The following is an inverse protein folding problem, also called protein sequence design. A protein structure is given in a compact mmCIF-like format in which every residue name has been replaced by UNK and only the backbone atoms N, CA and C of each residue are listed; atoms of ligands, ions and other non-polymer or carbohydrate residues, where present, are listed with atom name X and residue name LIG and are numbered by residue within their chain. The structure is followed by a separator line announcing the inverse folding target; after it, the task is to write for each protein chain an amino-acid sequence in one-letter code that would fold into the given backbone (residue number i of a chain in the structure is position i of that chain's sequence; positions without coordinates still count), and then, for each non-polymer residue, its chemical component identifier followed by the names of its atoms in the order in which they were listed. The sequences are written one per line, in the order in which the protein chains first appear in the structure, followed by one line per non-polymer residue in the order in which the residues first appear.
data_IF_632391533832
#
_entry.id   IF_632391533832
#
_cell.length_a   1.000
_cell.length_b   1.000
_cell.length_c   1.000
_cell.angle_alpha   90.00
_cell.angle_beta   90.00
_cell.angle_gamma   90.00
#
_symmetry.space_group_name_H-M   'P 1'
#
loop_
_entity.id
_entity.type
_entity.pdbx_description
1 polymer ?
#
# COMPACT_ATOMS: atom_id res chain seq x y z
N UNK A 1 17.70 29.41 -53.76
CA UNK A 1 16.35 29.15 -53.12
C UNK A 1 15.92 27.56 -53.01
N UNK A 2 15.94 27.09 -52.19
CA UNK A 2 15.45 25.45 -52.17
C UNK A 2 14.18 25.41 -52.81
N UNK A 3 14.43 24.40 -53.66
CA UNK A 3 13.45 24.00 -54.70
C UNK A 3 12.00 23.27 -53.98
N UNK A 4 11.13 23.18 -54.14
CA UNK A 4 10.06 22.38 -53.67
C UNK A 4 10.32 21.32 -53.65
N UNK A 5 10.67 20.43 -54.12
CA UNK A 5 11.01 18.95 -54.57
C UNK A 5 12.02 18.43 -53.23
N UNK A 6 13.25 19.49 -52.98
CA UNK A 6 14.25 18.99 -52.25
C UNK A 6 13.13 19.27 -50.93
N UNK A 7 12.65 20.10 -50.47
CA UNK A 7 11.39 20.55 -49.88
C UNK A 7 11.07 18.99 -49.08
N UNK A 8 9.61 18.62 -50.03
CA UNK A 8 9.02 17.10 -50.03
C UNK A 8 9.70 16.12 -49.99
N UNK A 9 11.36 16.03 -50.54
CA UNK A 9 12.02 14.57 -50.47
C UNK A 9 12.50 15.31 -48.55
N UNK A 10 13.33 15.76 -47.97
CA UNK A 10 13.70 16.05 -47.01
C UNK A 10 12.48 16.24 -45.73
N UNK A 11 11.26 16.69 -45.69
CA UNK A 11 10.22 16.03 -45.34
C UNK A 11 9.78 13.95 -45.17
N UNK A 12 10.13 13.77 -46.54
CA UNK A 12 9.99 12.29 -46.44
C UNK A 12 11.04 11.47 -45.51
N UNK A 13 12.05 12.09 -45.99
CA UNK A 13 13.13 10.78 -44.34
C UNK A 13 12.48 11.43 -43.50
N UNK A 14 12.74 12.54 -43.15
CA UNK A 14 12.51 13.22 -41.73
C UNK A 14 10.97 12.07 -40.96
N UNK A 15 9.97 11.99 -42.42
CA UNK A 15 8.92 10.69 -41.50
C UNK A 15 9.15 9.96 -41.44
N UNK A 16 10.10 9.16 -42.58
CA UNK A 16 10.60 8.16 -42.64
C UNK A 16 11.52 7.43 -40.71
N UNK A 17 12.83 9.03 -40.76
CA UNK A 17 13.24 8.31 -39.87
C UNK A 17 12.80 8.47 -38.55
N UNK A 18 11.18 9.57 -38.06
CA UNK A 18 10.74 9.31 -37.10
C UNK A 18 9.86 8.40 -36.37
N UNK A 19 9.45 7.44 -37.58
CA UNK A 19 8.80 6.14 -37.54
C UNK A 19 9.02 5.59 -36.82
N UNK A 20 10.84 5.21 -37.82
CA UNK A 20 11.91 4.19 -36.99
C UNK A 20 12.32 4.32 -35.45
N UNK A 21 12.68 5.40 -35.70
CA UNK A 21 13.20 5.92 -34.15
C UNK A 21 12.33 5.94 -32.99
N UNK A 22 10.96 5.99 -33.42
CA UNK A 22 9.60 5.53 -32.50
C UNK A 22 9.42 4.29 -32.15
N UNK A 23 9.84 3.51 -33.25
CA UNK A 23 9.57 2.36 -33.42
C UNK A 23 10.93 1.36 -32.40
N UNK A 24 12.14 1.89 -32.58
CA UNK A 24 13.04 1.66 -31.86
C UNK A 24 12.87 2.08 -30.20
N UNK A 25 12.87 3.20 -29.92
CA UNK A 25 12.15 3.37 -28.34
C UNK A 25 10.83 2.90 -27.98
N UNK A 26 10.02 2.00 -28.66
CA UNK A 26 9.04 1.78 -27.92
C UNK A 26 9.24 0.24 -27.86
N UNK A 27 10.07 -0.63 -28.71
CA UNK A 27 10.55 -1.87 -28.56
C UNK A 27 11.66 -1.70 -27.03
N UNK A 28 12.00 -0.77 -27.01
CA UNK A 28 13.17 -0.39 -25.68
C UNK A 28 12.15 -0.26 -24.91
N UNK A 29 11.18 0.17 -24.56
CA UNK A 29 10.07 0.22 -23.73
C UNK A 29 9.42 -0.52 -22.99
N UNK A 30 9.49 -1.77 -24.39
CA UNK A 30 8.91 -3.35 -23.96
C UNK A 30 10.01 -3.99 -23.29
N UNK A 31 11.08 -3.60 -23.86
CA UNK A 31 12.29 -4.47 -23.34
C UNK A 31 12.70 -3.87 -21.26
N UNK A 32 12.58 -3.33 -21.38
CA UNK A 32 12.39 -1.98 -20.08
C UNK A 32 11.26 -3.00 -18.81
N UNK A 33 9.93 -2.78 -19.39
CA UNK A 33 8.77 -3.51 -19.16
C UNK A 33 8.69 -5.17 -18.92
N UNK A 34 9.57 -6.00 -19.48
CA UNK A 34 9.67 -7.17 -19.37
C UNK A 34 10.96 -7.69 -18.06
N UNK A 35 12.11 -6.50 -18.33
CA UNK A 35 12.62 -6.43 -17.02
C UNK A 35 11.91 -5.83 -15.77
N UNK A 36 11.71 -5.19 -15.40
CA UNK A 36 10.46 -4.85 -14.68
C UNK A 36 9.93 -6.38 -13.70
N UNK A 37 9.02 -6.82 -14.74
CA UNK A 37 8.02 -7.96 -14.74
C UNK A 37 9.29 -9.28 -14.09
N UNK A 38 10.01 -9.34 -14.79
CA UNK A 38 11.18 -10.65 -14.27
C UNK A 38 11.68 -10.28 -13.11
N UNK A 39 11.96 -8.79 -12.79
CA UNK A 39 12.32 -8.88 -11.50
C UNK A 39 11.28 -8.68 -10.16
N UNK A 40 9.89 -8.46 -10.77
CA UNK A 40 9.35 -8.53 -9.98
C UNK A 40 8.78 -10.14 -9.37
N UNK A 41 8.73 -11.27 -10.69
CA UNK A 41 8.68 -12.23 -10.21
C UNK A 41 9.57 -13.11 -9.52
N UNK A 42 11.37 -13.14 -9.54
CA UNK A 42 11.86 -13.82 -9.02
C UNK A 42 11.85 -13.10 -7.42
N UNK A 43 11.13 -11.47 -6.93
CA UNK A 43 10.95 -11.06 -5.73
C UNK A 43 9.88 -11.49 -5.06
N UNK A 44 8.80 -11.65 -5.62
CA UNK A 44 7.96 -12.03 -5.12
C UNK A 44 7.49 -13.65 -4.54
N UNK A 45 7.80 -13.90 -3.06
CA UNK A 45 7.51 -15.06 -2.32
C UNK A 45 6.25 -15.72 -1.79
N UNK A 46 5.03 -14.93 -2.77
CA UNK A 46 3.71 -15.78 -2.60
C UNK A 46 2.62 -14.77 -2.69
N UNK A 47 2.59 -13.94 -2.66
CA UNK A 47 1.07 -12.86 -2.82
C UNK A 47 0.24 -12.41 -3.97
N UNK A 48 1.11 -12.20 -4.80
CA UNK A 48 0.40 -11.91 -6.32
C UNK A 48 0.39 -12.70 -7.45
N UNK A 49 -1.11 -13.20 -7.81
CA UNK A 49 -1.05 -13.89 -8.56
C UNK A 49 0.00 -13.47 -10.69
N UNK A 50 0.63 -14.34 -10.81
CA UNK A 50 1.34 -13.98 -11.88
C UNK A 50 0.56 -13.05 -13.45
N UNK A 51 -1.06 -13.42 -13.18
CA UNK A 51 -2.06 -12.70 -14.27
C UNK A 51 -1.84 -11.07 -13.56
N UNK A 52 -1.77 -10.88 -12.88
CA UNK A 52 -1.77 -9.50 -11.62
C UNK A 52 -0.71 -8.71 -12.21
N UNK A 53 0.39 -9.05 -11.85
CA UNK A 53 1.75 -8.54 -12.46
C UNK A 53 1.87 -8.78 -13.87
N UNK A 54 1.77 -9.39 -14.88
CA UNK A 54 1.69 -9.42 -16.26
C UNK A 54 0.83 -7.88 -16.93
N UNK A 55 -0.37 -8.16 -15.95
CA UNK A 55 -1.53 -6.78 -16.45
C UNK A 55 -0.87 -5.47 -16.18
N UNK A 56 -0.32 -5.35 -15.11
CA UNK A 56 0.89 -4.37 -14.24
C UNK A 56 1.82 -3.80 -14.97
N UNK A 57 2.42 -5.11 -15.77
CA UNK A 57 3.79 -4.83 -16.33
C UNK A 57 3.32 -3.77 -17.90
N UNK A 58 2.25 -4.94 -18.95
CA UNK A 58 2.01 -4.45 -20.05
C UNK A 58 0.65 -4.11 -20.04
N UNK A 59 0.22 -2.97 -19.34
CA UNK A 59 -1.05 -2.24 -19.01
C UNK A 59 -0.56 -0.51 -19.31
N UNK A 60 -0.78 -0.46 -21.06
CA UNK A 60 -1.03 0.72 -21.46
C UNK A 60 -1.89 1.73 -21.36
N UNK A 61 -2.13 2.75 -21.45
CA UNK A 61 -2.40 4.06 -22.05
C UNK A 61 -3.45 3.58 -23.42
N UNK A 62 -4.71 4.34 -23.55
CA UNK A 62 -5.38 4.45 -24.52
C UNK A 62 -4.51 4.96 -25.60
N UNK A 63 -4.25 5.72 -25.18
CA UNK A 63 -2.98 6.63 -26.33
C UNK A 63 -2.21 6.27 -27.18
N UNK A 64 -1.45 5.78 -26.26
CA UNK A 64 -0.11 4.83 -26.04
C UNK A 64 -0.43 3.49 -27.48
N UNK A 65 -1.38 3.11 -26.94
CA UNK A 65 -1.54 2.09 -27.39
C UNK A 65 -2.36 2.27 -29.03
N UNK A 66 -3.00 3.14 -29.51
CA UNK A 66 -3.62 3.71 -30.62
C UNK A 66 -1.87 4.18 -31.18
N UNK A 67 -0.79 4.47 -30.61
CA UNK A 67 0.38 4.98 -31.51
C UNK A 67 1.32 3.73 -31.72
N UNK A 68 1.21 2.49 -30.40
CA UNK A 68 2.02 1.22 -30.99
C UNK A 68 1.47 0.81 -32.37
N UNK A 69 0.25 0.66 -32.09
CA UNK A 69 -0.68 0.04 -33.62
C UNK A 69 -0.02 0.98 -34.56
N UNK A 70 -0.53 2.16 -34.61
CA UNK A 70 0.03 2.96 -35.82
C UNK A 70 1.08 3.00 -36.28
N UNK A 71 1.98 2.89 -35.51
CA UNK A 71 3.64 2.88 -35.67
C UNK A 71 3.79 1.60 -36.29
N UNK A 72 3.64 0.10 -35.68
CA UNK A 72 3.70 -0.85 -36.15
C UNK A 72 3.20 -1.04 -37.21
N UNK A 73 1.84 -1.00 -37.96
CA UNK A 73 1.51 -1.01 -38.98
C UNK A 73 2.18 -0.05 -40.22
N UNK A 74 2.44 1.09 -39.95
CA UNK A 74 3.08 1.76 -40.82
C UNK A 74 4.58 1.51 -41.18
N UNK A 75 5.39 0.93 -39.99
CA UNK A 75 6.81 0.06 -40.38
C UNK A 75 6.26 -1.07 -41.05
N UNK A 76 5.55 -1.69 -40.95
CA UNK A 76 5.45 -3.11 -41.88
C UNK A 76 4.99 -2.26 -43.34
N UNK A 77 4.11 -1.48 -43.51
CA UNK A 77 4.13 -0.88 -45.10
C UNK A 77 5.68 -0.18 -45.43
N UNK A 78 6.46 0.13 -44.37
CA UNK A 78 7.79 0.95 -45.15
C UNK A 78 8.71 -0.22 -45.62
N UNK A 79 8.42 -1.53 -44.82
CA UNK A 79 9.30 -2.39 -44.96
C UNK A 79 8.83 -3.53 -46.45
N UNK A 80 7.58 -3.45 -46.78
CA UNK A 80 7.35 -4.06 -47.94
C UNK A 80 7.08 -2.92 -49.03
N UNK A 81 7.59 -1.77 -48.87
CA UNK A 81 8.02 -1.16 -50.15
C UNK A 81 9.06 -0.74 -49.99
N UNK A 82 10.59 -0.42 -49.23
CA UNK A 82 12.24 -0.47 -49.47
C UNK A 82 12.69 -1.58 -48.90
N UNK A 83 12.28 -1.85 -48.31
CA UNK A 83 12.76 -3.55 -47.42
C UNK A 83 13.15 -2.85 -46.30
N UNK A 84 14.91 -3.03 -45.93
CA UNK A 84 15.27 -2.15 -44.77
C UNK A 84 15.24 -0.86 -44.46
N UNK A 85 14.53 -0.87 -43.46
CA UNK A 85 14.44 0.94 -42.91
C UNK A 85 15.30 1.21 -42.64
N UNK A 86 16.32 0.91 -42.01
CA UNK A 86 17.46 1.28 -41.31
C UNK A 86 19.00 1.79 -42.39
N UNK A 87 18.94 0.62 -43.39
CA UNK A 87 19.48 1.15 -44.71
C UNK A 87 19.34 2.40 -45.23
N UNK A 88 17.95 2.45 -45.56
CA UNK A 88 17.23 3.14 -46.00
C UNK A 88 17.65 5.34 -45.12
N UNK A 89 17.58 4.87 -43.94
CA UNK A 89 17.96 5.84 -43.49
C UNK A 89 19.65 6.22 -42.86
N UNK A 90 20.23 5.13 -43.06
CA UNK A 90 21.44 5.13 -43.29
C UNK A 90 21.94 6.11 -44.14
N UNK A 91 21.77 5.63 -45.48
CA UNK A 91 22.30 6.57 -46.82
C UNK A 91 21.28 7.79 -46.84
N UNK A 92 20.06 7.88 -46.67
CA UNK A 92 19.67 9.19 -46.99
C UNK A 92 18.99 10.26 -45.64
N UNK A 93 19.51 9.50 -44.21
CA UNK A 93 18.52 10.79 -43.37
C UNK A 93 19.44 11.29 -42.56
N UNK A 94 20.94 11.56 -42.49
CA UNK A 94 21.90 11.78 -42.24
C UNK A 94 21.97 13.19 -41.60
N UNK A 95 21.25 14.17 -42.81
CA UNK A 95 20.67 15.68 -42.59
C UNK A 95 19.27 15.83 -41.36
N UNK A 96 18.37 15.13 -41.33
CA UNK A 96 17.59 15.03 -40.40
C UNK A 96 17.64 13.85 -39.43
N UNK A 97 18.32 12.83 -39.34
CA UNK A 97 18.35 12.49 -37.58
C UNK A 97 18.11 13.04 -36.46
N UNK A 98 19.10 14.26 -36.49
CA UNK A 98 19.15 14.85 -35.16
C UNK A 98 18.01 15.19 -34.75
N UNK A 99 17.04 16.24 -35.39
CA UNK A 99 15.86 16.58 -35.26
C UNK A 99 15.01 15.42 -34.86
N UNK A 100 14.93 14.42 -35.90
CA UNK A 100 13.91 13.30 -35.94
C UNK A 100 14.02 12.54 -34.60
N UNK A 101 15.18 12.42 -34.06
CA UNK A 101 15.52 11.93 -32.68
C UNK A 101 15.29 12.45 -31.65
N UNK A 102 15.13 13.38 -31.66
CA UNK A 102 14.48 15.16 -30.62
C UNK A 102 12.86 14.72 -30.35
N UNK A 103 12.60 15.07 -31.77
CA UNK A 103 11.05 14.94 -31.98
C UNK A 103 10.81 13.26 -31.41
N UNK A 104 10.94 12.21 -31.71
CA UNK A 104 10.59 10.97 -31.71
C UNK A 104 11.01 10.82 -29.89
N UNK A 105 11.95 11.34 -29.65
CA UNK A 105 11.69 11.23 -28.12
C UNK A 105 11.05 11.97 -26.98
N UNK A 106 10.44 13.42 -27.62
CA UNK A 106 9.60 14.16 -26.79
C UNK A 106 8.29 13.68 -26.66
N UNK A 107 7.57 13.17 -28.47
CA UNK A 107 6.39 12.30 -28.50
C UNK A 107 5.95 11.74 -27.79
N UNK A 108 7.07 10.19 -27.55
CA UNK A 108 6.89 9.00 -26.54
C UNK A 108 7.36 9.97 -25.13
N UNK A 109 7.55 10.70 -24.56
CA UNK A 109 7.22 11.42 -24.01
C UNK A 109 5.82 11.73 -23.37
N UNK A 110 5.76 12.66 -23.95
CA UNK A 110 4.31 13.27 -24.30
C UNK A 110 2.98 12.20 -24.09
N UNK A 111 3.17 11.50 -24.87
CA UNK A 111 2.26 10.15 -24.52
C UNK A 111 2.33 9.38 -23.10
N UNK A 112 3.92 9.43 -22.93
CA UNK A 112 3.29 8.97 -21.45
C UNK A 112 3.52 7.50 -21.49
N UNK A 113 4.11 6.40 -22.67
CA UNK A 113 4.44 5.24 -22.90
C UNK A 113 5.25 4.05 -22.05
N UNK A 114 6.05 5.03 -21.05
CA UNK A 114 6.90 4.51 -20.15
C UNK A 114 6.31 4.34 -19.09
N UNK A 115 5.59 4.94 -18.48
CA UNK A 115 4.31 4.63 -17.52
C UNK A 115 3.44 3.46 -17.66
N UNK A 116 3.92 2.68 -16.44
CA UNK A 116 3.30 1.41 -15.76
C UNK A 116 2.60 1.35 -14.23
N UNK A 117 1.92 0.60 -14.10
CA UNK A 117 1.72 0.68 -12.77
C UNK A 117 2.49 -0.48 -12.10
N UNK A 118 2.94 -1.60 -12.59
CA UNK A 118 4.50 -2.48 -11.83
C UNK A 118 5.67 -1.22 -11.34
N UNK A 119 6.33 -0.25 -12.50
CA UNK A 119 7.09 0.64 -12.22
C UNK A 119 6.59 1.69 -11.24
N UNK A 120 5.18 2.01 -11.33
CA UNK A 120 4.70 3.27 -10.34
C UNK A 120 4.47 2.38 -8.87
N UNK A 121 4.31 1.32 -8.98
CA UNK A 121 4.19 0.72 -7.59
C UNK A 121 5.99 0.07 -6.89
N UNK A 122 6.62 0.03 -7.62
CA UNK A 122 7.91 -0.54 -7.70
C UNK A 122 9.04 1.01 -7.69
N UNK A 123 8.22 1.96 -7.79
CA UNK A 123 8.59 3.40 -7.84
C UNK A 123 8.21 3.85 -5.96
N UNK A 124 7.17 3.14 -5.93
CA UNK A 124 6.75 4.17 -4.36
C UNK A 124 7.31 3.30 -3.51
N UNK A 125 7.50 1.78 -3.50
CA UNK A 125 8.44 1.56 -2.64
C UNK A 125 9.79 1.72 -2.89
N UNK A 126 10.41 2.30 -3.45
CA UNK A 126 11.81 3.07 -3.58
C UNK A 126 11.96 4.01 -2.78
N UNK A 127 10.81 4.77 -2.55
CA UNK A 127 11.13 5.98 -2.06
C UNK A 127 11.70 6.69 -0.64
N UNK A 128 11.89 4.62 0.25
CA UNK A 128 12.39 5.09 1.57
C UNK A 128 12.12 5.95 2.54
N UNK A 129 10.56 5.77 2.42
CA UNK A 129 9.85 6.42 3.21
C UNK A 129 9.59 8.24 3.43
N UNK A 130 9.36 7.85 2.11
CA UNK A 130 8.82 9.41 1.42
C UNK A 130 7.46 9.13 0.88
N UNK A 131 7.25 7.59 0.78
CA UNK A 131 5.57 6.99 0.68
C UNK A 131 4.76 7.52 0.90
N UNK A 132 3.16 7.86 0.70
CA UNK A 132 2.51 8.02 1.15
C UNK A 132 2.08 7.41 2.82
N UNK A 133 2.50 5.74 2.38
CA UNK A 133 1.97 4.59 3.79
C UNK A 133 2.91 4.89 4.75
N UNK A 134 4.58 5.02 4.47
CA UNK A 134 5.31 5.16 5.47
C UNK A 134 5.04 6.35 5.85
N UNK A 135 4.91 7.89 5.45
CA UNK A 135 4.77 8.86 6.03
C UNK A 135 3.59 8.80 7.06
N UNK A 136 2.25 8.11 6.78
CA UNK A 136 1.53 7.99 7.36
C UNK A 136 1.42 7.21 8.82
N UNK A 137 2.35 6.16 8.52
CA UNK A 137 2.67 5.30 9.73
C UNK A 137 3.82 6.19 10.53
N UNK A 138 4.49 6.97 10.08
CA UNK A 138 5.61 7.67 11.02
C UNK A 138 4.77 8.92 11.69
N UNK A 139 3.92 9.14 11.22
CA UNK A 139 2.93 10.21 11.45
C UNK A 139 2.40 9.44 13.03
N UNK A 140 1.59 8.46 12.55
CA UNK A 140 1.11 7.80 13.37
C UNK A 140 1.77 7.08 14.70
N UNK A 141 2.78 7.06 14.44
CA UNK A 141 3.68 6.24 15.86
C UNK A 141 4.30 7.28 16.18
N UNK A 142 5.15 8.64 15.61
CA UNK A 142 5.36 9.83 16.53
C UNK A 142 4.16 10.84 17.63
N UNK A 143 3.57 10.95 16.46
CA UNK A 143 2.08 11.37 16.49
C UNK A 143 1.22 10.86 18.20
N UNK A 144 1.22 9.56 17.61
CA UNK A 144 0.22 9.31 18.70
C UNK A 144 0.18 7.63 19.29
N UNK A 145 1.29 6.43 18.57
CA UNK A 145 1.38 5.16 19.84
C UNK A 145 2.11 5.40 20.46
N UNK A 146 3.85 6.24 20.19
CA UNK A 146 4.32 6.49 21.14
C UNK A 146 4.41 7.19 22.59
N UNK A 147 3.30 8.17 22.26
CA UNK A 147 2.87 8.67 23.36
C UNK A 147 2.14 8.04 24.80
N UNK A 148 0.78 6.75 23.63
CA UNK A 148 0.11 5.70 24.71
C UNK A 148 0.76 4.71 24.89
N UNK A 149 1.40 4.39 24.35
CA UNK A 149 2.26 2.89 24.08
C UNK A 149 3.31 2.70 25.57
N UNK A 150 3.87 4.10 25.00
CA UNK A 150 5.61 4.11 26.05
C UNK A 150 5.28 4.17 27.49
N UNK A 151 6.12 3.74 28.35
CA UNK A 151 6.43 3.89 29.68
C UNK A 151 7.39 5.19 29.71
N UNK A 152 7.66 5.93 29.67
CA UNK A 152 8.93 6.28 29.51
C UNK A 152 8.55 7.51 30.06
N UNK A 153 9.29 8.15 30.80
CA UNK A 153 9.35 9.23 31.65
C UNK A 153 8.52 9.00 32.93
N UNK A 154 8.54 9.27 34.02
CA UNK A 154 7.97 8.82 35.53
C UNK A 154 6.48 9.15 36.20
N UNK A 155 6.12 9.74 35.21
CA UNK A 155 4.70 10.09 35.02
C UNK A 155 3.61 9.31 34.44
N UNK A 156 3.97 8.72 33.66
CA UNK A 156 3.23 7.36 32.82
C UNK A 156 3.67 6.25 32.62
N UNK A 157 2.83 5.05 32.90
CA UNK A 157 3.33 3.78 33.10
C UNK A 157 2.89 2.74 32.20
N UNK A 158 2.26 3.79 30.61
CA UNK A 158 2.22 2.85 29.74
C UNK A 158 0.36 2.08 29.94
N UNK A 159 0.14 1.81 28.26
CA UNK A 159 -1.02 1.15 28.06
C UNK A 159 -1.41 0.32 29.28
N UNK A 160 -0.40 -1.08 29.23
CA UNK A 160 -0.90 -2.01 29.79
C UNK A 160 -1.18 -1.89 30.93
N UNK A 161 -0.40 -0.80 31.80
CA UNK A 161 -0.71 -0.43 32.78
C UNK A 161 -1.92 -0.11 33.28
N UNK A 162 -2.13 1.13 32.32
CA UNK A 162 -3.85 1.46 32.45
C UNK A 162 -4.74 0.47 31.50
N UNK A 163 -4.56 -0.54 31.14
CA UNK A 163 -5.76 -1.24 31.43
C UNK A 163 -5.88 -2.35 32.45
N UNK A 164 -4.40 -2.67 33.15
CA UNK A 164 -4.82 -3.56 34.63
C UNK A 164 -5.28 -2.34 35.45
N UNK A 165 -5.32 -0.93 35.65
CA UNK A 165 -6.05 -0.13 36.13
C UNK A 165 -7.83 -0.15 36.51
N UNK A 166 -8.24 -0.48 34.74
CA UNK A 166 -9.34 -0.33 34.52
C UNK A 166 -10.26 -1.86 34.75
N UNK A 167 -9.12 -2.80 34.21
CA UNK A 167 -9.46 -3.87 34.86
C UNK A 167 -10.08 -4.06 36.43
N UNK A 168 -9.19 -3.25 36.89
CA UNK A 168 -9.51 -3.48 38.93
C UNK A 168 -10.41 -2.68 39.25
N UNK A 169 -10.66 -0.61 38.34
CA UNK A 169 -11.43 -0.44 38.73
C UNK A 169 -13.32 -1.08 38.43
N UNK A 170 -13.16 -1.57 37.33
CA UNK A 170 -14.51 -2.07 35.96
C UNK A 170 -15.06 -3.72 36.91
N UNK A 171 -14.09 -4.17 37.36
CA UNK A 171 -13.78 -5.69 37.60
C UNK A 171 -14.57 -6.49 36.12
N UNK A 172 -14.20 -6.16 34.80
CA UNK A 172 -13.91 -6.88 33.56
C UNK A 172 -12.60 -7.32 33.15
N UNK A 173 -12.09 -8.56 33.09
CA UNK A 173 -10.63 -9.19 32.82
C UNK A 173 -10.68 -9.13 31.27
N UNK A 174 -9.85 -8.54 31.07
CA UNK A 174 -9.38 -8.56 29.74
C UNK A 174 -8.03 -9.96 29.19
N UNK A 175 -8.26 -10.93 28.31
CA UNK A 175 -7.24 -12.02 28.51
C UNK A 175 -5.85 -11.44 27.90
N UNK A 176 -5.86 -10.32 26.86
CA UNK A 176 -4.84 -9.45 26.29
C UNK A 176 -5.08 -8.10 26.25
N UNK A 177 -3.73 -8.00 27.20
CA UNK A 177 -3.69 -6.56 27.70
C UNK A 177 -2.41 -5.65 26.40
N UNK A 178 -3.04 -5.91 24.98
CA UNK A 178 -2.60 -4.76 24.26
C UNK A 178 -3.68 -3.92 23.47
N UNK A 179 -3.40 -3.55 23.18
CA UNK A 179 -3.84 -2.63 21.61
C UNK A 179 -4.08 -3.22 20.45
N UNK A 180 -5.12 -3.50 20.24
CA UNK A 180 -4.92 -4.04 18.74
C UNK A 180 -5.52 -2.70 17.84
N UNK A 181 -4.67 -3.05 16.75
CA UNK A 181 -4.97 -1.77 15.93
C UNK A 181 -4.79 -2.52 14.21
N UNK A 182 -6.41 -2.35 13.89
CA UNK A 182 -7.30 -2.74 13.03
C UNK A 182 -6.75 -1.85 11.44
N UNK A 183 -6.37 -2.81 10.05
CA UNK A 183 -5.50 -2.71 9.18
C UNK A 183 -6.22 -3.26 7.64
N UNK A 184 -7.13 -2.86 7.99
CA UNK A 184 -7.64 -3.27 6.19
C UNK A 184 -7.34 -3.19 5.39
N UNK A 185 -7.35 -4.41 4.12
CA UNK A 185 -6.57 -4.44 2.82
C UNK A 185 -7.34 -3.10 2.30
N UNK A 186 -8.39 -2.51 2.28
CA UNK A 186 -9.42 -1.46 1.71
C UNK A 186 -8.65 0.00 2.18
N UNK A 187 -8.17 0.25 3.13
CA UNK A 187 -8.08 1.52 4.41
C UNK A 187 -9.14 2.11 4.67
N UNK A 188 -10.70 1.09 4.35
CA UNK A 188 -11.99 1.63 5.14
C UNK A 188 -12.04 1.02 6.27
N UNK A 189 -11.92 1.87 7.37
CA UNK A 189 -12.32 1.33 8.78
C UNK A 189 -13.90 2.49 9.61
N UNK A 190 -15.21 1.92 9.52
CA UNK A 190 -16.41 2.80 10.01
C UNK A 190 -15.83 2.95 11.58
N UNK A 191 -16.83 4.04 11.98
CA UNK A 191 -16.61 4.89 12.98
C UNK A 191 -17.14 3.64 14.21
N UNK A 192 -18.16 2.91 13.87
CA UNK A 192 -18.01 1.89 14.19
C UNK A 192 -17.89 0.48 14.37
N UNK A 193 -17.47 -0.16 14.89
CA UNK A 193 -17.02 -1.53 14.71
C UNK A 193 -18.00 -2.63 14.87
N UNK A 194 -19.64 -2.11 15.30
CA UNK A 194 -20.53 -3.08 15.02
C UNK A 194 -21.08 -3.24 14.03
N UNK A 195 -20.52 -2.59 12.76
CA UNK A 195 -20.94 -2.42 11.53
C UNK A 195 -20.30 -3.24 10.92
N UNK A 196 -18.83 -3.75 11.01
CA UNK A 196 -17.69 -4.57 10.52
C UNK A 196 -18.08 -5.96 11.43
N UNK A 197 -18.56 -6.08 12.38
CA UNK A 197 -18.57 -7.34 13.11
C UNK A 197 -19.81 -8.28 13.31
N UNK A 198 -20.93 -8.30 12.17
CA UNK A 198 -21.80 -8.80 11.75
C UNK A 198 -22.75 -8.44 13.56
N UNK A 199 -22.76 -7.09 14.05
CA UNK A 199 -23.45 -6.99 15.90
C UNK A 199 -22.68 -8.00 16.71
N UNK A 200 -21.47 -8.47 16.92
CA UNK A 200 -20.85 -9.61 17.84
C UNK A 200 -19.96 -8.65 18.50
N UNK A 201 -19.73 -6.81 18.45
CA UNK A 201 -18.93 -6.04 18.76
C UNK A 201 -19.88 -5.07 19.28
N UNK A 202 -19.49 -5.02 21.08
CA UNK A 202 -20.01 -3.59 21.85
C UNK A 202 -19.22 -2.79 21.77
N UNK A 203 -19.18 -1.22 21.33
CA UNK A 203 -17.88 -0.25 22.50
C UNK A 203 -18.66 -0.39 23.67
N UNK A 204 -17.52 -0.17 24.53
CA UNK A 204 -18.34 -0.16 26.17
C UNK A 204 -16.92 1.13 26.55
N UNK A 205 -16.50 1.49 27.81
CA UNK A 205 -15.84 2.59 28.29
C UNK A 205 -14.34 2.92 27.74
N UNK A 206 -13.85 3.62 27.85
CA UNK A 206 -12.26 3.91 27.27
C UNK A 206 -11.45 4.03 28.74
N UNK A 207 -10.21 3.35 28.00
CA UNK A 207 -9.16 3.68 28.41
C UNK A 207 -7.89 4.68 28.57
N UNK A 208 -7.90 5.86 29.76
CA UNK A 208 -7.59 6.86 29.60
C UNK A 208 -5.85 6.41 29.61
N UNK A 209 -5.07 6.83 28.67
CA UNK A 209 -3.75 6.42 28.34
C UNK A 209 -2.90 7.56 28.70
N UNK A 210 -3.25 8.47 28.53
CA UNK A 210 -2.55 9.91 29.05
C UNK A 210 -2.94 11.29 28.79
N UNK A 211 -2.77 12.19 29.78
CA UNK A 211 -2.92 13.60 29.66
C UNK A 211 -1.72 14.50 29.14
N UNK A 212 -1.17 15.33 28.28
CA UNK A 212 -0.16 15.72 27.84
C UNK A 212 -0.66 16.82 27.02
N UNK A 213 0.41 17.93 27.59
CA UNK A 213 0.30 19.15 26.43
C UNK A 213 0.80 19.16 25.51
N UNK A 214 0.43 19.57 24.05
CA UNK A 214 1.35 19.26 22.81
C UNK A 214 0.77 20.04 21.61
N UNK A 215 1.43 20.78 20.89
CA UNK A 215 1.60 21.59 19.92
C UNK A 215 0.45 22.38 20.20
N UNK A 216 0.51 23.47 21.37
CA UNK A 216 -0.35 24.68 21.45
C UNK A 216 -1.32 24.19 22.13
N UNK A 217 -2.06 22.28 22.39
CA UNK A 217 -3.15 21.92 23.21
C UNK A 217 -2.95 21.73 24.36
N UNK A 218 -3.48 22.18 25.36
CA UNK A 218 -3.19 21.88 26.80
C UNK A 218 -4.19 20.90 27.27
N UNK A 219 -3.20 20.01 28.13
CA UNK A 219 -4.21 18.82 28.80
C UNK A 219 -4.87 17.85 27.59
N UNK A 220 -4.18 17.41 26.33
CA UNK A 220 -5.01 16.87 25.69
C UNK A 220 -4.92 15.25 25.99
N UNK A 221 -6.32 14.67 26.25
CA UNK A 221 -6.23 13.64 26.57
C UNK A 221 -6.31 12.60 25.71
N UNK A 222 -5.41 11.22 25.27
CA UNK A 222 -5.47 10.15 24.77
C UNK A 222 -5.94 8.70 25.56
N UNK A 223 -7.06 8.44 24.48
CA UNK A 223 -7.83 7.21 25.63
C UNK A 223 -7.89 6.44 23.97
N UNK A 224 -7.88 5.11 24.64
CA UNK A 224 -8.55 4.06 23.72
C UNK A 224 -9.62 3.37 24.33
N UNK A 225 -10.53 2.98 23.28
CA UNK A 225 -12.05 2.16 23.40
C UNK A 225 -11.79 1.00 24.02
N UNK A 226 -12.44 0.32 24.60
CA UNK A 226 -12.68 -0.96 25.28
C UNK A 226 -13.46 -1.63 24.53
N UNK A 227 -13.91 -2.93 23.78
CA UNK A 227 -14.68 -3.77 22.99
C UNK A 227 -15.50 -4.70 23.94
N UNK A 228 -16.51 -5.37 23.85
CA UNK A 228 -17.19 -6.15 24.27
C UNK A 228 -17.43 -7.10 23.32
N UNK A 229 -16.76 -8.15 22.88
CA UNK A 229 -17.19 -9.37 22.29
C UNK A 229 -17.77 -10.50 22.70
N UNK A 230 -19.59 -10.53 21.50
CA UNK A 230 -19.73 -11.72 21.95
C UNK A 230 -19.57 -13.20 20.67
N UNK A 231 -18.81 -14.03 21.52
CA UNK A 231 -18.28 -15.02 20.62
C UNK A 231 -19.50 -15.84 19.82
N UNK A 232 -19.83 -15.86 18.69
CA UNK A 232 -20.62 -16.50 18.18
C UNK A 232 -21.87 -15.85 17.64
N UNK A 233 -21.83 -14.28 18.55
CA UNK A 233 -22.53 -13.55 18.16
C UNK A 233 -23.58 -13.34 19.52
N UNK A 234 -24.04 -12.65 19.37
CA UNK A 234 -24.96 -12.19 20.63
C UNK A 234 -26.59 -12.83 20.67
N UNK A 235 -26.41 -12.62 22.11
CA UNK A 235 -27.87 -14.07 22.79
C UNK A 235 -26.71 -15.48 22.06
N UNK A 236 -25.63 -15.46 22.19
CA UNK A 236 -25.23 -17.65 21.81
C UNK A 236 -24.99 -17.86 23.14
N UNK A 237 -24.85 -16.75 24.47
CA UNK A 237 -24.92 -17.62 26.23
C UNK A 237 -23.64 -17.34 26.53
N UNK A 238 -22.43 -17.75 25.51
CA UNK A 238 -20.97 -17.41 25.67
C UNK A 238 -20.80 -16.25 26.45
N UNK A 239 -19.70 -16.35 27.46
CA UNK A 239 -18.91 -15.12 28.14
C UNK A 239 -18.92 -14.37 27.21
N UNK A 240 -19.00 -13.23 27.18
CA UNK A 240 -18.15 -11.87 26.11
C UNK A 240 -16.85 -11.50 26.46
N UNK A 241 -15.84 -11.58 25.79
CA UNK A 241 -14.52 -11.25 25.74
C UNK A 241 -14.08 -9.73 25.81
N UNK A 242 -13.80 -9.20 26.41
CA UNK A 242 -13.42 -7.82 26.74
C UNK A 242 -11.48 -7.67 25.98
N UNK A 243 -10.96 -6.05 25.39
CA UNK A 243 -10.04 -6.24 24.54
C UNK A 243 -10.10 -4.65 24.14
N UNK A 244 -9.14 -4.40 24.31
CA UNK A 244 -8.95 -2.58 23.75
C UNK A 244 -8.33 -2.48 21.82
N UNK A 245 -8.94 -1.68 21.41
CA UNK A 245 -9.31 -2.24 19.91
C UNK A 245 -9.31 -0.52 19.52
N UNK A 246 -8.69 -0.54 18.42
CA UNK A 246 -8.84 0.66 17.18
C UNK A 246 -8.60 0.28 15.87
N UNK A 247 -9.47 1.31 14.92
CA UNK A 247 -8.63 0.99 13.56
C UNK A 247 -7.67 1.87 13.82
N UNK A 248 -6.50 1.76 12.53
CA UNK A 248 -5.81 2.05 12.22
C UNK A 248 -5.78 4.04 11.85
N UNK A 249 -6.44 4.91 12.18
CA UNK A 249 -6.88 6.18 11.99
C UNK A 249 -6.41 6.72 10.51
N UNK A 250 -4.89 7.11 9.98
CA UNK A 250 -4.46 7.13 9.10
C UNK A 250 -5.32 6.66 7.74
N UNK A 251 -5.15 5.12 8.30
CA UNK A 251 -5.70 4.59 6.77
C UNK A 251 -7.75 5.03 6.50
N UNK A 252 -8.27 5.55 7.45
CA UNK A 252 -9.36 6.29 6.98
C UNK A 252 -8.86 7.39 6.41
N UNK A 253 -8.13 8.18 6.84
CA UNK A 253 -7.92 9.77 6.15
C UNK A 253 -7.13 8.96 4.83
N UNK A 254 -6.39 8.00 4.60
CA UNK A 254 -6.13 8.09 3.33
C UNK A 254 -7.30 7.69 2.53
N UNK A 255 -8.27 6.89 3.11
CA UNK A 255 -9.68 6.12 2.30
C UNK A 255 -10.21 7.16 2.21
N UNK A 256 -10.45 8.50 2.62
CA UNK A 256 -10.98 9.43 2.63
C UNK A 256 -10.47 10.43 0.94
N UNK A 257 -9.33 10.46 1.70
CA UNK A 257 -8.43 11.27 0.24
C UNK A 257 -8.91 10.37 -1.08
N UNK A 258 -8.85 8.89 -0.60
CA UNK A 258 -8.85 8.31 -2.17
C UNK A 258 -10.05 8.65 -2.84
N UNK A 259 -11.41 8.90 -2.24
CA UNK A 259 -12.31 8.80 -2.19
C UNK A 259 -13.45 9.93 -2.39
N UNK A 260 -12.76 11.58 -1.91
CA UNK A 260 -12.71 12.73 -2.76
C UNK A 260 -12.43 13.05 -4.23
N UNK A 261 -13.58 13.48 -4.71
CA UNK A 261 -13.29 13.37 -6.20
C UNK A 261 -12.13 15.34 -6.47
N UNK A 262 -11.13 14.60 -5.99
CA UNK A 262 -10.08 15.53 -6.45
C UNK A 262 -8.99 14.91 -8.09
N UNK A 263 -8.08 15.34 -8.40
CA UNK A 263 -7.77 15.35 -9.80
C UNK A 263 -6.91 14.00 -9.42
N UNK A 264 -6.14 13.80 -8.28
CA UNK A 264 -5.43 12.38 -7.72
C UNK A 264 -5.82 11.33 -7.27
N UNK A 265 -7.54 11.45 -7.11
CA UNK A 265 -8.24 10.06 -6.17
C UNK A 265 -8.23 8.89 -7.26
N UNK A 266 -7.87 8.98 -8.33
CA UNK A 266 -8.17 7.57 -9.21
C UNK A 266 -6.21 6.89 -8.77
N UNK A 267 -5.55 7.73 -8.87
CA UNK A 267 -4.04 7.50 -8.67
C UNK A 267 -4.39 6.85 -7.15
N UNK A 268 -4.83 7.32 -6.09
CA UNK A 268 -4.63 6.68 -4.88
C UNK A 268 -5.67 5.85 -4.55
N UNK A 269 -6.62 5.20 -5.46
CA UNK A 269 -7.50 4.18 -5.32
C UNK A 269 -6.50 3.12 -6.13
N UNK A 270 -6.38 3.62 -6.88
CA UNK A 270 -5.27 2.63 -7.61
C UNK A 270 -4.05 2.00 -7.26
N UNK A 271 -3.28 2.94 -6.51
CA UNK A 271 -2.45 2.16 -5.48
C UNK A 271 -2.68 2.19 -3.80
N UNK A 272 -4.47 1.48 -3.90
CA UNK A 272 -4.03 1.74 -2.26
C UNK A 272 -3.44 0.72 -1.47
N UNK A 273 -3.50 -1.12 -2.42
CA UNK A 273 -2.60 -1.70 -1.66
C UNK A 273 -1.52 -1.67 -1.68
N UNK A 274 -0.71 -0.66 -2.21
CA UNK A 274 1.03 -0.99 -2.48
C UNK A 274 1.17 0.10 -0.92
N UNK A 275 -0.18 1.69 -0.74
CA UNK A 275 -0.26 2.37 0.39
C UNK A 275 -0.43 1.31 2.01
N UNK A 276 -1.13 0.66 1.58
CA UNK A 276 -1.58 0.16 2.76
C UNK A 276 -0.48 -0.83 3.27
N UNK A 277 0.25 -1.52 2.05
CA UNK A 277 1.27 -2.48 2.33
C UNK A 277 2.05 -1.92 3.12
N UNK A 278 2.82 -0.57 2.87
CA UNK A 278 3.97 0.03 3.21
C UNK A 278 3.72 0.67 4.48
N UNK A 279 2.21 1.27 4.90
CA UNK A 279 1.87 1.53 6.55
C UNK A 279 2.09 0.33 7.10
N UNK A 280 1.26 -0.78 6.94
CA UNK A 280 1.98 -2.03 7.75
C UNK A 280 3.36 -2.51 7.68
N UNK A 281 3.71 -2.41 7.10
CA UNK A 281 5.53 -2.93 6.79
C UNK A 281 6.20 -1.71 8.24
N UNK A 282 5.96 -0.40 7.38
CA UNK A 282 6.91 0.29 8.29
C UNK A 282 6.48 0.78 9.23
N UNK A 283 5.19 0.72 9.71
CA UNK A 283 4.96 0.57 11.48
C UNK A 283 5.07 -0.81 12.51
N UNK A 284 5.06 -1.42 11.44
CA UNK A 284 5.58 -3.25 12.23
C UNK A 284 7.27 -3.01 12.56
N UNK A 285 7.86 -2.69 11.73
CA UNK A 285 9.55 -2.18 11.68
C UNK A 285 9.79 -1.02 13.10
N UNK A 286 8.72 0.04 13.03
CA UNK A 286 8.72 1.07 14.56
C UNK A 286 8.47 0.47 15.19
N UNK A 287 7.65 -0.50 15.56
CA UNK A 287 7.12 -1.53 16.22
C UNK A 287 8.25 -2.27 17.19
N UNK A 288 9.13 -2.91 16.29
CA UNK A 288 10.17 -3.89 16.52
C UNK A 288 11.45 -3.32 16.97
N UNK A 289 11.95 -2.43 16.69
CA UNK A 289 12.67 -1.91 16.27
C UNK A 289 12.98 -1.51 18.13
N UNK A 290 12.14 -0.69 18.58
CA UNK A 290 12.30 -0.33 20.32
C UNK A 290 11.51 -1.33 21.42
N UNK A 291 12.11 -1.93 22.42
CA UNK A 291 12.09 -3.02 23.15
C UNK A 291 10.73 -3.21 23.82
N UNK A 292 10.38 -1.38 23.88
CA UNK A 292 9.79 -0.59 24.68
C UNK A 292 8.20 -0.67 24.14
N UNK A 293 7.95 -0.76 23.12
CA UNK A 293 6.76 -1.43 22.45
C UNK A 293 6.52 -2.86 22.78
N UNK A 294 7.43 -3.83 22.70
CA UNK A 294 7.42 -5.04 22.27
C UNK A 294 6.00 -5.92 23.02
N UNK A 295 5.32 -6.54 22.46
CA UNK A 295 4.21 -7.00 23.52
C UNK A 295 3.08 -6.14 23.68
N UNK A 296 3.33 -4.67 23.09
CA UNK A 296 2.51 -3.09 23.88
C UNK A 296 1.02 -3.41 22.72
N UNK A 297 1.02 -4.04 21.71
CA UNK A 297 0.48 -4.06 20.68
C UNK A 297 0.08 -5.10 19.51
N UNK A 298 -0.81 -5.38 18.82
CA UNK A 298 -0.83 -6.19 17.99
C UNK A 298 -1.53 -5.84 16.68
N UNK A 299 -0.72 -5.87 15.68
CA UNK A 299 -0.67 -5.11 14.37
C UNK A 299 -1.93 -6.36 13.53
N UNK A 300 -3.33 -5.69 13.25
CA UNK A 300 -4.57 -7.00 12.49
C UNK A 300 -4.20 -6.32 10.61
N UNK A 301 -3.80 -6.71 10.29
CA UNK A 301 -3.70 -6.58 8.99
C UNK A 301 -4.95 -7.50 8.55
N UNK A 302 -5.93 -7.22 7.66
CA UNK A 302 -7.16 -8.33 7.14
C UNK A 302 -7.55 -7.70 5.68
N UNK A 303 -7.86 -8.68 4.75
CA UNK A 303 -8.53 -8.65 3.77
C UNK A 303 -9.74 -8.15 4.04
N UNK A 304 -10.89 -7.21 3.74
CA UNK A 304 -12.03 -6.99 4.67
C UNK A 304 -13.17 -7.96 3.91
N UNK A 305 -12.64 -7.96 2.08
CA UNK A 305 -13.81 -9.14 1.83
C UNK A 305 -13.22 -10.72 1.13
N UNK A 306 -14.33 -11.60 1.92
CA UNK A 306 -13.69 -12.66 1.32
C UNK A 306 -14.30 -12.65 -0.23
N UNK A 307 -13.63 -14.19 -0.93
CA UNK A 307 -13.58 -14.70 -2.26
C UNK A 307 -15.02 -14.49 -2.48
N UNK A 308 -15.89 -14.68 -2.23
CA UNK A 308 -17.65 -14.75 -2.54
C UNK A 308 -17.87 -13.03 -2.29
N UNK A 309 -17.10 -11.86 -2.01
CA UNK A 309 -17.44 -10.35 -1.83
C UNK A 309 -17.97 -10.30 -0.72
N UNK A 310 -18.73 -10.97 0.14
CA UNK A 310 -18.67 -10.99 1.37
C UNK A 310 -18.00 -10.11 2.35
N UNK A 311 -18.34 -9.17 3.22
CA UNK A 311 -17.55 -8.49 4.15
C UNK A 311 -16.86 -9.66 5.18
N UNK A 312 -15.95 -9.81 5.41
CA UNK A 312 -15.71 -10.69 6.39
C UNK A 312 -15.85 -9.93 8.22
N UNK A 313 -15.99 -10.98 8.82
CA UNK A 313 -16.70 -10.42 10.33
C UNK A 313 -15.45 -10.59 11.20
N UNK A 314 -14.86 -9.09 11.48
CA UNK A 314 -13.40 -9.12 11.88
C UNK A 314 -13.44 -9.32 13.53
N UNK A 315 -14.89 -9.34 14.02
CA UNK A 315 -14.63 -10.34 15.58
C UNK A 315 -14.11 -11.29 15.24
N UNK A 316 -14.61 -12.75 14.32
CA UNK A 316 -13.63 -13.31 13.69
C UNK A 316 -12.45 -13.04 13.99
N UNK A 317 -11.75 -12.88 13.53
CA UNK A 317 -10.64 -12.21 13.44
C UNK A 317 -9.89 -12.30 14.17
N UNK A 318 -9.98 -11.24 15.37
CA UNK A 318 -9.66 -10.38 16.62
C UNK A 318 -9.80 -11.93 17.46
N UNK A 319 -10.66 -12.34 17.92
CA UNK A 319 -11.35 -13.53 18.45
C UNK A 319 -10.00 -14.79 18.10
N UNK A 320 -9.54 -14.87 16.72
CA UNK A 320 -8.68 -15.92 16.18
C UNK A 320 -7.13 -15.38 16.97
N UNK A 321 -7.09 -13.86 16.72
CA UNK A 321 -5.78 -13.52 16.64
C UNK A 321 -5.52 -13.66 18.51
N UNK A 322 -6.85 -13.50 19.24
CA UNK A 322 -6.53 -13.66 20.92
C UNK A 322 -6.03 -15.05 21.11
N UNK A 323 -7.12 -16.29 20.84
CA UNK A 323 -6.46 -17.97 20.64
C UNK A 323 -5.13 -18.00 20.40
N UNK A 324 -4.69 -17.40 19.16
CA UNK A 324 -3.30 -17.29 18.64
C UNK A 324 -1.97 -16.75 20.20
N UNK A 325 -2.55 -15.68 20.60
CA UNK A 325 -1.79 -14.74 21.65
C UNK A 325 -1.76 -15.68 23.20
N UNK A 326 -3.42 -16.34 23.55
CA UNK A 326 -3.07 -16.95 24.46
C UNK A 326 -2.62 -18.54 24.65
N UNK A 327 -2.66 -18.79 23.35
CA UNK A 327 -1.62 -20.16 23.29
C UNK A 327 -0.21 -20.38 23.11
N UNK A 328 0.61 -19.25 22.56
CA UNK A 328 2.15 -18.13 22.34
C UNK A 328 2.21 -18.38 24.13
N UNK A 329 1.28 -17.99 24.89
CA UNK A 329 1.91 -17.28 26.44
C UNK A 329 1.98 -18.66 27.32
N UNK A 330 0.96 -19.53 26.95
CA UNK A 330 1.10 -21.00 28.14
C UNK A 330 2.23 -21.64 27.24
N UNK A 331 2.75 -21.98 26.04
CA UNK A 331 3.63 -22.73 25.41
C UNK A 331 4.84 -21.78 26.49
N UNK A 332 5.10 -20.37 25.98
CA UNK A 332 6.42 -20.27 27.03
C UNK A 332 6.33 -20.30 28.24
N UNK A 333 5.06 -20.33 29.49
CA UNK A 333 5.11 -20.38 30.65
C UNK A 333 5.10 -22.08 30.83
N UNK A 334 4.85 -23.07 30.15
CA UNK A 334 5.28 -24.44 30.18
C UNK A 334 6.78 -24.27 29.91
N UNK A 335 7.29 -23.79 29.07
CA UNK A 335 9.06 -24.17 28.56
C UNK A 335 9.39 -23.57 29.90
N UNK A 336 9.35 -22.25 30.33
CA UNK A 336 10.08 -21.16 31.25
C UNK A 336 9.81 -22.02 32.81
N UNK A 337 8.92 -22.98 32.88
CA UNK A 337 8.85 -24.07 34.23
C UNK A 337 9.49 -25.36 34.09
N UNK A 338 9.66 -25.53 32.71
CA UNK A 338 10.90 -27.08 32.26
C UNK A 338 12.23 -26.20 32.46
N UNK A 339 12.57 -25.21 32.42
CA UNK A 339 13.82 -24.94 32.65
C UNK A 339 14.34 -24.03 34.03
N UNK A 340 13.16 -23.85 34.56
CA UNK A 340 13.43 -23.60 36.52
C UNK A 340 13.68 -24.94 37.02
N UNK A 341 13.61 -26.51 36.77
CA UNK A 341 13.50 -27.46 37.32
C UNK A 341 14.66 -28.03 37.17
N UNK A 342 15.54 -27.57 36.56
CA UNK A 342 16.83 -28.05 36.17
C UNK A 342 17.80 -26.82 36.86
#
# INVERSE_FOLDING_TARGET
MISKEDVISTMKHASCTILVLMCIFIAYTFFERIFYFLNEIVNTTKRDNFGTILVQAFGFNTVSLIVIVTCGTSLMAVVYNIGCPLNYIWENGQRVFIPSLIISFFLLRIIKIDECDLYTSLKIRSLGGLDYGSGLAYSYFYGYLNIILSSMGSEYKGLQHNIELFEAREGVPMPIKKLFILIPASAHIPSDLRQVSHDWMESTKKVVSAEINRAGVKNRVYSNTVYKIHPEGEGSGHRPIYVVIEGATPMLTFYEVSQHAHKDSDTYRRFTKEVVELFYKTLQTLLNTNPDYQDSCELVYYEDYGPDGKRVNVAEIILERIRKLLHNRKTENEEKLYFKKF
#
